data_IF_813358591638
#
_entry.id   IF_813358591638
#
_cell.length_a   1.000
_cell.length_b   1.000
_cell.length_c   1.000
_cell.angle_alpha   90.00
_cell.angle_beta   90.00
_cell.angle_gamma   90.00
#
_symmetry.space_group_name_H-M   'P 1'
#
loop_
_entity.id
_entity.type
_entity.pdbx_description
1 polymer ?
#
# COMPACT_ATOMS: atom_id res chain seq x y z
N UNK A 1 7.57 18.13 5.91
CA UNK A 1 7.64 17.91 5.24
C UNK A 1 5.95 18.31 4.46
N UNK A 2 6.10 18.40 3.42
CA UNK A 2 4.94 18.86 2.40
C UNK A 2 3.93 17.52 1.98
N UNK A 3 2.87 17.74 2.06
CA UNK A 3 1.74 16.80 1.63
C UNK A 3 1.63 16.50 0.14
N UNK A 4 2.83 16.44 -0.74
CA UNK A 4 2.99 15.90 -1.82
C UNK A 4 4.66 15.05 -1.59
N UNK A 5 5.29 15.31 -0.99
CA UNK A 5 6.13 14.70 -0.22
C UNK A 5 6.08 13.37 0.46
N UNK A 6 4.95 13.72 1.67
CA UNK A 6 4.22 12.73 1.96
C UNK A 6 3.32 11.91 1.21
N UNK A 7 2.96 12.20 0.40
CA UNK A 7 2.32 11.44 -0.51
C UNK A 7 3.35 10.34 -1.15
N UNK A 8 4.33 11.24 -1.98
CA UNK A 8 5.53 10.81 -2.59
C UNK A 8 6.26 9.65 -1.96
N UNK A 9 5.83 9.83 -0.37
CA UNK A 9 6.74 8.37 0.37
C UNK A 9 5.17 7.10 0.53
N UNK A 10 4.09 7.70 0.60
CA UNK A 10 3.13 7.26 1.00
C UNK A 10 2.82 6.29 -0.28
N UNK A 11 2.75 6.94 -1.92
CA UNK A 11 2.47 5.47 -3.05
C UNK A 11 3.20 4.67 -3.30
N UNK A 12 4.52 4.79 -3.20
CA UNK A 12 5.40 3.50 -3.11
C UNK A 12 5.51 2.85 -2.12
N UNK A 13 5.45 3.11 -0.56
CA UNK A 13 5.36 1.93 0.28
C UNK A 13 3.86 1.14 0.07
N UNK A 14 2.87 2.10 0.33
CA UNK A 14 1.78 1.59 -0.04
C UNK A 14 1.63 0.11 -1.07
N UNK A 15 1.99 0.34 -2.30
CA UNK A 15 2.63 -0.24 -3.52
C UNK A 15 3.27 -1.94 -3.00
N UNK A 16 4.72 -1.54 -2.37
CA UNK A 16 5.33 -2.24 -2.08
C UNK A 16 4.71 -3.03 -1.02
N UNK A 17 3.96 -3.19 0.14
CA UNK A 17 3.42 -3.48 0.91
C UNK A 17 2.39 -4.62 0.36
N UNK A 18 1.80 -3.69 -0.80
CA UNK A 18 1.03 -4.73 -1.57
C UNK A 18 1.47 -5.95 -2.54
N UNK A 19 2.84 -5.43 -2.80
CA UNK A 19 3.58 -6.44 -3.59
C UNK A 19 4.25 -7.55 -2.76
N UNK A 20 4.85 -7.03 -1.73
CA UNK A 20 4.96 -8.01 -0.59
C UNK A 20 3.99 -8.88 0.11
N UNK A 21 2.28 -8.60 0.55
CA UNK A 21 1.75 -9.43 0.65
C UNK A 21 1.05 -10.44 -0.49
N UNK A 22 0.85 -10.10 -1.45
CA UNK A 22 0.73 -11.11 -2.68
C UNK A 22 2.02 -11.73 -3.20
N UNK A 23 3.27 -11.59 -2.64
CA UNK A 23 4.46 -12.12 -2.82
C UNK A 23 4.56 -13.06 -1.85
N UNK A 24 4.31 -13.44 -0.96
CA UNK A 24 4.55 -14.19 0.42
C UNK A 24 4.52 -15.22 0.36
N UNK A 25 3.44 -15.26 -0.20
CA UNK A 25 3.48 -17.40 -1.00
C UNK A 25 4.77 -17.73 -1.42
N UNK A 26 5.01 -16.86 -2.52
CA UNK A 26 6.37 -17.22 -3.53
C UNK A 26 7.40 -17.67 -2.66
N UNK A 27 7.62 -17.27 -1.19
CA UNK A 27 8.41 -17.57 -0.46
C UNK A 27 8.22 -18.45 1.08
N UNK A 28 7.12 -19.24 -0.15
CA UNK A 28 6.61 -20.55 1.17
C UNK A 28 5.77 -20.70 2.34
N UNK A 29 5.68 -19.10 2.83
CA UNK A 29 5.29 -18.18 4.21
C UNK A 29 3.33 -19.18 4.17
N UNK A 30 3.35 -19.14 2.97
CA UNK A 30 1.97 -19.31 3.09
C UNK A 30 1.34 -21.11 3.52
N UNK A 31 0.43 -20.83 5.09
CA UNK A 31 -0.11 -22.21 5.43
C UNK A 31 -1.56 -22.19 5.08
N UNK A 32 -2.06 -21.65 3.99
CA UNK A 32 -3.62 -21.23 4.04
C UNK A 32 -3.46 -21.77 2.44
N UNK A 33 -4.59 -22.43 1.98
CA UNK A 33 -4.40 -22.81 0.83
C UNK A 33 -4.97 -21.75 -0.24
N UNK A 34 -5.04 -20.73 -0.18
CA UNK A 34 -4.64 -19.60 -0.76
C UNK A 34 -4.43 -17.92 0.00
N UNK A 35 -5.41 -17.09 -0.06
CA UNK A 35 -4.79 -15.80 0.81
C UNK A 35 -4.76 -15.78 1.95
N UNK A 36 -4.05 -15.89 2.81
CA UNK A 36 -4.12 -15.91 4.35
C UNK A 36 -4.74 -14.40 4.53
N UNK A 37 -5.29 -14.42 5.72
CA UNK A 37 -5.74 -13.59 6.92
C UNK A 37 -4.93 -12.18 6.81
N UNK A 38 -3.61 -12.24 6.95
CA UNK A 38 -2.44 -11.79 6.83
C UNK A 38 -2.25 -11.00 5.31
N UNK A 39 -2.36 -11.93 4.63
CA UNK A 39 -1.85 -11.32 3.38
C UNK A 39 -3.11 -10.17 2.93
N UNK A 40 -4.37 -10.70 2.93
CA UNK A 40 -5.59 -10.16 2.78
C UNK A 40 -5.50 -8.45 3.38
N UNK A 41 -4.86 -8.40 4.97
CA UNK A 41 -4.59 -7.46 5.68
C UNK A 41 -3.46 -6.30 4.90
N UNK A 42 -2.47 -7.27 4.93
CA UNK A 42 -1.39 -6.03 4.31
C UNK A 42 -1.65 -5.68 2.83
N UNK A 43 -2.13 -6.42 1.68
CA UNK A 43 -2.85 -5.74 0.47
C UNK A 43 -3.95 -5.03 1.05
N UNK A 44 -4.95 -4.68 1.48
CA UNK A 44 -5.71 -3.47 2.04
C UNK A 44 -5.09 -2.10 2.74
N UNK A 45 -4.26 -2.45 3.23
CA UNK A 45 -3.68 -1.22 4.26
C UNK A 45 -2.66 -0.86 2.75
N UNK A 46 -1.53 -1.69 2.36
CA UNK A 46 -0.82 -1.26 0.88
C UNK A 46 -1.86 -0.15 -0.19
N UNK A 47 -2.80 -1.23 -0.46
CA UNK A 47 -3.53 -0.20 -1.50
C UNK A 47 -4.23 1.25 -0.48
N UNK A 48 -4.75 1.09 0.62
CA UNK A 48 -5.39 1.93 0.84
C UNK A 48 -4.36 3.05 1.59
N UNK A 49 -2.76 3.24 1.40
CA UNK A 49 -1.68 3.97 1.88
C UNK A 49 -1.65 4.40 0.36
N UNK A 50 -1.33 3.90 -0.78
CA UNK A 50 -1.29 3.81 -1.96
C UNK A 50 -2.21 5.14 -2.46
N UNK A 51 -3.39 4.77 -2.60
CA UNK A 51 -4.53 5.64 -2.82
C UNK A 51 -4.26 7.03 -1.88
N UNK A 52 -4.46 7.05 -0.54
CA UNK A 52 -4.08 8.26 0.41
C UNK A 52 -2.99 9.08 0.10
N UNK A 53 -1.83 8.36 -0.53
CA UNK A 53 -0.54 9.34 -0.79
C UNK A 53 -0.87 9.72 -2.00
N UNK A 54 -1.55 9.17 -3.62
CA UNK A 54 -2.04 9.79 -4.43
C UNK A 54 -2.75 10.52 -4.26
N UNK A 55 -4.08 10.94 -3.25
CA UNK A 55 -4.67 11.97 -3.03
C UNK A 55 -4.07 13.07 -2.16
N UNK A 56 -3.11 12.66 -1.52
CA UNK A 56 -1.80 13.86 -0.79
C UNK A 56 -1.06 14.71 -1.95
N UNK A 57 -0.23 13.77 -2.82
CA UNK A 57 0.41 14.29 -4.18
C UNK A 57 -0.67 15.23 -5.35
N UNK A 58 -2.18 14.76 -4.98
CA UNK A 58 -2.88 15.78 -5.92
C UNK A 58 -3.23 16.89 -4.94
N UNK A 59 -3.82 17.06 -3.86
CA UNK A 59 -3.89 18.10 -3.38
C UNK A 59 -3.09 19.55 -3.06
N UNK A 60 -2.05 19.18 -3.79
CA UNK A 60 -0.89 20.24 -3.65
C UNK A 60 -1.32 21.56 -4.21
N UNK A 61 -1.81 22.20 -3.11
CA UNK A 61 -2.52 23.62 -3.51
C UNK A 61 -4.09 24.21 -4.44
N UNK A 62 -4.66 22.90 -4.42
CA UNK A 62 -6.10 22.44 -4.55
C UNK A 62 -6.74 22.53 -3.82
N UNK A 63 -7.93 23.34 -2.92
CA UNK A 63 -8.76 22.66 -1.64
C UNK A 63 -9.52 21.28 -2.55
N UNK A 64 -9.58 20.64 -1.25
CA UNK A 64 -10.26 19.58 -1.32
C UNK A 64 -11.90 19.87 -1.32
#
# INVERSE_FOLDING_TARGET
MTKRMLGAVLVPLGIALALVALGIDLLGAGRWGGFGPVQIIGLVVGLALAVAGGILVRTNGRPA
#
